data_IF_623716097774
#
_entry.id   IF_623716097774
#
_cell.length_a   1.000
_cell.length_b   1.000
_cell.length_c   1.000
_cell.angle_alpha   90.00
_cell.angle_beta   90.00
_cell.angle_gamma   90.00
#
_symmetry.space_group_name_H-M   'P 1'
#
loop_
_entity.id
_entity.type
_entity.pdbx_description
1 polymer ?
#
# COMPACT_ATOMS: atom_id res chain seq x y z
N UNK A 1 81.33 16.69 33.95
CA UNK A 1 82.08 15.34 34.99
C UNK A 1 81.69 14.88 35.90
N UNK A 2 80.50 13.73 35.71
CA UNK A 2 80.68 12.64 37.03
C UNK A 2 80.37 11.57 36.79
N UNK A 3 80.88 10.61 36.95
CA UNK A 3 80.17 9.53 36.27
C UNK A 3 79.49 8.64 37.62
N UNK A 4 78.55 7.39 37.30
CA UNK A 4 78.41 6.19 38.32
C UNK A 4 77.21 5.99 39.22
N UNK A 5 76.43 5.70 39.15
CA UNK A 5 76.24 4.29 40.30
C UNK A 5 75.43 2.91 39.63
N UNK A 6 76.21 1.87 39.30
CA UNK A 6 75.36 0.75 39.20
C UNK A 6 74.72 -0.05 39.72
N UNK A 7 73.83 -1.09 38.95
CA UNK A 7 73.19 -2.13 39.39
C UNK A 7 72.46 -2.05 40.70
N UNK A 8 71.12 -2.88 40.03
CA UNK A 8 70.74 -4.08 40.97
C UNK A 8 69.14 -4.92 39.31
N UNK A 9 69.81 -6.21 39.86
CA UNK A 9 68.39 -6.94 39.16
C UNK A 9 67.51 -7.48 40.20
N UNK A 10 66.46 -7.37 39.43
CA UNK A 10 65.64 -8.13 40.05
C UNK A 10 64.60 -8.26 38.63
N UNK A 11 64.16 -9.98 38.78
CA UNK A 11 63.51 -10.46 38.00
C UNK A 11 62.12 -10.57 38.33
N UNK A 12 60.97 -10.62 37.58
CA UNK A 12 59.14 -9.68 37.58
C UNK A 12 58.83 -10.45 36.85
N UNK A 13 58.25 -11.80 36.16
CA UNK A 13 56.87 -11.98 36.46
C UNK A 13 56.43 -11.35 34.17
N UNK A 14 56.78 -12.40 33.59
CA UNK A 14 55.54 -12.60 32.43
C UNK A 14 54.18 -12.50 32.61
N UNK A 15 53.69 -11.50 32.60
CA UNK A 15 52.08 -11.21 32.84
C UNK A 15 51.88 -11.55 31.04
N UNK A 16 51.51 -12.73 30.59
CA UNK A 16 51.01 -12.89 29.28
C UNK A 16 49.20 -11.95 29.42
N UNK A 17 49.41 -10.64 28.58
CA UNK A 17 48.21 -9.69 28.31
C UNK A 17 47.73 -10.45 27.25
N UNK A 18 46.61 -11.35 27.33
CA UNK A 18 45.66 -11.51 26.08
C UNK A 18 44.80 -10.15 25.64
N UNK A 19 45.58 -9.75 24.70
CA UNK A 19 44.63 -8.70 23.63
C UNK A 19 43.36 -9.40 23.47
N UNK A 20 41.89 -8.95 24.35
CA UNK A 20 40.86 -9.38 23.06
C UNK A 20 40.53 -7.99 22.36
N UNK A 21 41.61 -8.26 21.42
CA UNK A 21 40.92 -7.25 20.14
C UNK A 21 39.28 -7.40 20.00
N UNK A 22 38.70 -6.19 20.27
CA UNK A 22 37.53 -6.06 20.53
C UNK A 22 37.46 -6.30 18.96
N UNK A 23 36.76 -6.57 18.04
CA UNK A 23 36.49 -6.39 16.77
C UNK A 23 35.13 -5.67 16.93
N UNK A 24 35.29 -4.29 16.22
CA UNK A 24 34.58 -3.39 16.34
C UNK A 24 33.98 -4.21 14.89
N UNK A 25 32.54 -5.25 14.86
CA UNK A 25 32.15 -5.13 13.61
C UNK A 25 30.92 -3.81 13.50
N UNK A 26 31.31 -3.01 12.68
CA UNK A 26 31.31 -1.69 11.91
C UNK A 26 29.20 -2.66 11.40
N UNK A 27 28.56 -2.05 11.18
CA UNK A 27 27.05 -2.88 11.13
C UNK A 27 27.30 -2.65 9.50
N UNK A 28 27.89 -3.83 8.75
CA UNK A 28 27.95 -4.15 7.51
C UNK A 28 26.61 -3.44 6.25
N UNK A 29 26.64 -2.60 6.22
CA UNK A 29 25.30 -1.77 5.46
C UNK A 29 25.35 -2.95 4.19
N UNK A 30 23.83 -3.19 4.48
CA UNK A 30 23.79 -4.46 3.33
C UNK A 30 23.26 -3.78 1.96
N UNK A 31 24.08 -3.65 1.38
CA UNK A 31 24.19 -2.59 -0.26
C UNK A 31 22.30 -3.59 -0.53
N UNK A 32 21.93 -2.63 -1.32
CA UNK A 32 20.27 -2.64 -1.64
C UNK A 32 21.04 -3.77 -3.00
N UNK A 33 20.61 -5.17 -3.18
CA UNK A 33 20.85 -5.74 -3.91
C UNK A 33 21.06 -4.71 -5.56
N UNK A 34 21.29 -4.89 -6.36
CA UNK A 34 21.68 -4.19 -7.70
C UNK A 34 20.48 -4.63 -8.67
N UNK A 35 19.68 -3.68 -9.30
CA UNK A 35 18.89 -4.20 -10.36
C UNK A 35 19.57 -4.96 -11.45
N UNK A 36 19.39 -6.10 -11.07
CA UNK A 36 19.36 -7.97 -11.57
C UNK A 36 19.46 -7.99 -13.32
N UNK A 37 18.72 -6.73 -13.75
CA UNK A 37 18.50 -7.14 -15.18
C UNK A 37 19.82 -6.56 -15.97
N UNK A 38 20.45 -5.35 -15.32
CA UNK A 38 21.38 -5.21 -16.10
C UNK A 38 22.29 -6.22 -16.59
N UNK A 39 23.02 -6.90 -15.99
CA UNK A 39 23.74 -7.87 -16.20
C UNK A 39 23.08 -9.44 -16.86
N UNK A 40 21.84 -9.18 -17.31
CA UNK A 40 21.03 -10.13 -18.19
C UNK A 40 21.16 -10.27 -19.23
N UNK A 41 20.16 -10.95 -20.02
CA UNK A 41 20.04 -10.91 -21.58
C UNK A 41 17.98 -10.04 -21.90
N UNK A 42 17.82 -9.79 -22.95
CA UNK A 42 16.56 -9.82 -23.08
C UNK A 42 16.29 -9.94 -24.42
N UNK A 43 14.98 -10.56 -24.53
CA UNK A 43 13.79 -11.09 -25.75
C UNK A 43 12.79 -10.42 -25.86
N UNK A 44 11.62 -10.55 -26.54
CA UNK A 44 10.73 -10.80 -26.45
C UNK A 44 9.74 -11.14 -27.87
N UNK A 45 8.45 -10.98 -28.18
CA UNK A 45 7.54 -10.88 -29.29
C UNK A 45 7.67 -10.77 -30.14
N UNK A 46 7.79 -9.79 -30.38
CA UNK A 46 8.25 -8.28 -31.73
C UNK A 46 8.57 -6.84 -31.46
N UNK A 47 8.92 -6.17 -31.97
CA UNK A 47 9.72 -4.79 -31.73
C UNK A 47 9.51 -3.89 -32.98
N UNK A 48 8.68 -2.72 -32.39
CA UNK A 48 8.46 -1.60 -33.17
C UNK A 48 9.89 -0.99 -33.85
N UNK A 49 9.92 -0.29 -35.25
CA UNK A 49 11.30 -0.09 -35.61
C UNK A 49 11.72 1.25 -34.70
N UNK A 50 13.15 1.14 -34.77
CA UNK A 50 14.13 1.79 -34.06
C UNK A 50 14.25 1.62 -32.58
N UNK A 51 13.40 0.41 -31.75
CA UNK A 51 13.25 0.02 -30.73
C UNK A 51 14.75 -1.56 -30.14
N UNK A 52 15.10 -1.62 -29.33
CA UNK A 52 15.70 -2.76 -29.17
C UNK A 52 15.03 -3.49 -28.11
N UNK A 53 15.02 -4.89 -27.65
CA UNK A 53 14.91 -5.60 -26.56
C UNK A 53 16.01 -5.28 -25.55
N UNK A 54 17.22 -5.02 -25.62
CA UNK A 54 18.16 -4.92 -24.93
C UNK A 54 18.13 -3.20 -23.62
N UNK A 55 16.61 -2.38 -24.33
CA UNK A 55 16.12 -0.99 -24.18
C UNK A 55 15.58 -1.69 -22.33
N UNK A 56 15.40 -2.53 -22.43
CA UNK A 56 14.65 -2.44 -21.12
C UNK A 56 15.45 -2.79 -20.08
N UNK A 57 17.04 -2.89 -20.13
CA UNK A 57 17.82 -3.08 -18.88
C UNK A 57 19.02 -2.92 -19.22
N UNK A 58 19.39 -1.97 -19.94
CA UNK A 58 20.10 -0.80 -20.37
C UNK A 58 20.74 0.48 -19.06
N UNK A 59 19.19 0.57 -18.31
CA UNK A 59 19.85 1.26 -17.44
C UNK A 59 19.46 2.81 -17.48
N UNK A 60 19.31 3.24 -19.34
CA UNK A 60 19.00 3.89 -19.60
C UNK A 60 17.25 4.58 -20.21
N UNK A 61 16.55 5.02 -18.85
CA UNK A 61 15.08 5.95 -18.77
C UNK A 61 14.66 6.27 -20.42
N UNK A 62 15.63 6.93 -21.13
CA UNK A 62 15.42 7.59 -22.54
C UNK A 62 15.52 6.52 -23.50
N UNK A 63 15.73 5.34 -23.46
CA UNK A 63 15.84 4.42 -24.60
C UNK A 63 14.21 3.46 -24.09
N UNK A 64 13.66 2.83 -25.40
CA UNK A 64 12.38 1.75 -25.13
C UNK A 64 12.13 0.54 -25.65
N UNK A 65 12.15 -0.47 -25.21
CA UNK A 65 11.35 -1.25 -26.56
C UNK A 65 10.04 -1.04 -26.23
N UNK A 66 9.03 -1.48 -27.34
CA UNK A 66 8.41 -1.37 -27.35
C UNK A 66 7.47 -2.43 -28.90
N UNK A 67 6.59 -3.40 -28.16
CA UNK A 67 5.94 -4.21 -29.61
C UNK A 67 5.48 -3.58 -30.82
N UNK A 68 5.59 -4.28 -31.36
CA UNK A 68 4.59 -4.35 -32.76
C UNK A 68 3.02 -3.79 -32.70
N UNK A 69 2.54 -3.90 -31.63
CA UNK A 69 1.03 -4.16 -31.39
C UNK A 69 0.80 -3.11 -30.06
N UNK A 70 -0.50 -3.23 -30.06
CA UNK A 70 -1.15 -3.17 -28.38
C UNK A 70 -0.71 -3.92 -27.44
N UNK A 71 -0.28 -5.21 -27.91
CA UNK A 71 0.05 -6.52 -26.81
C UNK A 71 1.50 -7.31 -27.44
N UNK A 72 1.97 -7.50 -25.79
CA UNK A 72 3.15 -8.16 -26.60
C UNK A 72 3.62 -8.78 -25.39
N UNK A 73 5.34 -9.09 -25.68
CA UNK A 73 5.23 -9.17 -24.12
C UNK A 73 7.43 -8.73 -24.65
N UNK A 74 8.04 -8.77 -23.22
CA UNK A 74 9.38 -8.62 -23.28
C UNK A 74 10.00 -9.39 -22.02
N UNK A 75 11.49 -10.12 -22.13
CA UNK A 75 11.43 -11.09 -21.22
C UNK A 75 13.44 -10.10 -20.58
N UNK A 76 13.36 -10.99 -19.22
CA UNK A 76 14.84 -10.85 -19.25
C UNK A 76 15.09 -12.13 -18.87
N UNK A 77 16.52 -12.02 -18.67
CA UNK A 77 17.06 -13.93 -19.22
C UNK A 77 18.56 -13.86 -18.35
N UNK A 78 18.83 -14.66 -17.58
CA UNK A 78 20.04 -15.18 -17.50
C UNK A 78 20.83 -16.28 -17.63
N UNK A 79 21.81 -16.65 -17.88
CA UNK A 79 23.02 -18.14 -18.10
C UNK A 79 22.57 -18.92 -16.97
N UNK A 80 22.05 -18.57 -15.63
CA UNK A 80 21.72 -19.55 -14.41
C UNK A 80 21.05 -18.93 -14.43
N UNK A 81 19.98 -20.13 -12.85
CA UNK A 81 18.70 -19.40 -12.63
C UNK A 81 19.19 -18.37 -11.42
N UNK A 82 18.36 -17.31 -11.59
CA UNK A 82 18.39 -16.14 -10.75
C UNK A 82 17.36 -16.16 -9.87
N UNK A 83 17.25 -15.58 -8.66
CA UNK A 83 16.50 -15.59 -7.64
C UNK A 83 15.67 -14.04 -7.92
N UNK A 84 14.44 -14.21 -7.98
CA UNK A 84 14.06 -12.77 -7.96
C UNK A 84 12.93 -12.45 -7.09
N UNK A 85 12.54 -11.34 -6.74
CA UNK A 85 11.71 -11.89 -5.64
C UNK A 85 10.59 -10.34 -5.87
N UNK A 86 11.34 -8.89 -6.75
CA UNK A 86 10.57 -7.82 -7.37
C UNK A 86 10.81 -7.71 -8.64
N UNK A 87 10.08 -6.95 -8.96
CA UNK A 87 10.08 -6.25 -10.79
C UNK A 87 9.47 -5.06 -10.48
N UNK A 88 10.82 -4.19 -10.96
CA UNK A 88 10.00 -2.61 -11.81
C UNK A 88 9.75 -2.04 -13.07
N UNK A 89 8.65 -2.32 -13.35
CA UNK A 89 8.54 -1.49 -14.81
C UNK A 89 8.61 -0.20 -14.84
N UNK A 90 9.48 0.27 -15.83
CA UNK A 90 9.29 1.80 -16.04
C UNK A 90 8.63 1.94 -17.52
N UNK A 91 7.83 2.84 -17.51
CA UNK A 91 7.47 3.51 -18.69
C UNK A 91 7.55 4.25 -19.54
N UNK A 92 8.42 4.68 -20.71
CA UNK A 92 8.86 5.84 -21.69
C UNK A 92 7.25 6.54 -21.67
N UNK A 93 7.15 8.03 -22.15
CA UNK A 93 6.36 8.53 -22.05
C UNK A 93 6.38 8.29 -23.92
N UNK A 94 5.18 9.04 -24.23
CA UNK A 94 4.40 8.73 -25.61
C UNK A 94 4.08 7.51 -26.00
N UNK A 95 3.96 5.92 -25.20
CA UNK A 95 3.29 5.35 -25.46
C UNK A 95 1.57 5.21 -25.11
N UNK A 96 1.28 3.83 -25.84
CA UNK A 96 -0.14 3.71 -24.82
C UNK A 96 -0.39 2.91 -23.71
N UNK A 97 -1.38 3.70 -23.08
CA UNK A 97 -1.24 2.98 -21.54
C UNK A 97 -1.77 1.88 -21.38
N UNK A 98 -0.74 0.94 -20.43
CA UNK A 98 -1.59 -0.94 -20.34
C UNK A 98 -2.35 -0.66 -19.64
N UNK A 99 -3.34 -1.36 -19.40
CA UNK A 99 -4.69 -2.04 -18.75
C UNK A 99 -4.62 -3.13 -18.47
N UNK A 100 -4.29 -4.65 -18.83
CA UNK A 100 -3.56 -5.29 -18.80
C UNK A 100 -2.12 -6.17 -18.61
N UNK A 101 -1.78 -6.81 -17.78
CA UNK A 101 -0.62 -7.45 -18.00
C UNK A 101 -0.54 -8.80 -17.01
N UNK A 102 0.67 -9.40 -17.32
CA UNK A 102 0.97 -10.82 -16.45
C UNK A 102 2.31 -11.07 -16.76
N UNK A 103 2.71 -10.91 -15.47
CA UNK A 103 4.38 -11.57 -15.13
C UNK A 103 4.13 -13.26 -15.12
N UNK A 104 5.85 -13.72 -16.08
CA UNK A 104 6.08 -14.90 -16.21
C UNK A 104 6.78 -15.94 -15.76
N UNK A 105 6.93 -16.56 -14.98
CA UNK A 105 8.02 -17.49 -15.02
C UNK A 105 7.97 -18.19 -16.41
N UNK A 106 8.81 -17.82 -17.34
CA UNK A 106 9.20 -18.41 -18.69
C UNK A 106 9.61 -19.97 -18.49
N UNK A 107 10.19 -20.44 -17.66
CA UNK A 107 11.33 -21.86 -17.63
C UNK A 107 9.84 -22.44 -17.84
N UNK A 108 9.09 -22.31 -16.45
CA UNK A 108 7.52 -23.18 -16.51
C UNK A 108 6.15 -22.87 -16.85
N UNK A 109 6.23 -21.76 -17.01
CA UNK A 109 5.22 -21.18 -17.85
C UNK A 109 4.24 -20.49 -16.57
N UNK A 110 4.32 -21.02 -15.16
CA UNK A 110 3.34 -20.24 -14.39
C UNK A 110 3.37 -18.49 -14.40
N UNK A 111 2.55 -17.57 -13.80
CA UNK A 111 2.01 -16.48 -14.16
C UNK A 111 2.60 -16.52 -12.15
N UNK A 112 3.16 -15.29 -12.24
CA UNK A 112 4.15 -14.97 -11.08
C UNK A 112 3.39 -13.68 -10.51
N UNK A 113 2.57 -13.12 -11.22
CA UNK A 113 1.32 -12.12 -10.60
C UNK A 113 0.80 -11.39 -12.06
N UNK A 114 -0.13 -10.91 -12.04
CA UNK A 114 -0.93 -10.50 -13.11
C UNK A 114 -1.51 -8.93 -12.33
N UNK A 115 -1.67 -7.88 -13.08
CA UNK A 115 -2.79 -6.85 -13.07
C UNK A 115 -3.15 -6.15 -14.25
N UNK A 116 -4.25 -5.35 -13.43
CA UNK A 116 -5.30 -4.44 -14.66
C UNK A 116 -4.43 -3.28 -14.18
N UNK A 117 -4.10 -2.18 -15.03
CA UNK A 117 -3.60 -0.88 -15.50
C UNK A 117 -2.27 -0.50 -15.30
N UNK A 118 -1.35 0.23 -15.39
CA UNK A 118 0.15 0.57 -15.65
C UNK A 118 0.87 -0.55 -14.72
N UNK A 119 1.88 -1.41 -15.19
CA UNK A 119 2.94 -1.46 -14.53
C UNK A 119 4.30 -1.05 -13.61
N UNK A 120 3.78 -0.70 -12.77
CA UNK A 120 5.12 -0.26 -11.75
C UNK A 120 6.02 -1.21 -10.88
N UNK A 121 5.66 -1.26 -9.28
CA UNK A 121 6.55 -2.43 -9.05
C UNK A 121 5.50 -3.60 -8.77
N UNK A 122 6.01 -4.76 -8.86
CA UNK A 122 5.83 -6.08 -8.65
C UNK A 122 6.52 -6.97 -7.78
N UNK A 123 6.37 -7.27 -6.81
CA UNK A 123 6.32 -8.40 -6.08
C UNK A 123 5.97 -9.60 -6.29
N UNK A 124 6.97 -10.22 -6.36
CA UNK A 124 6.64 -11.84 -6.24
C UNK A 124 6.74 -12.72 -5.23
N UNK A 125 6.81 -14.04 -5.03
CA UNK A 125 7.08 -14.61 -4.02
C UNK A 125 8.44 -15.09 -4.79
N UNK A 126 9.78 -15.45 -3.53
CA UNK A 126 11.01 -15.36 -4.37
C UNK A 126 11.26 -16.49 -5.10
N UNK A 127 11.40 -16.62 -6.33
CA UNK A 127 11.28 -17.51 -7.42
C UNK A 127 12.34 -17.41 -7.98
N UNK A 128 13.43 -19.03 -8.01
CA UNK A 128 14.46 -18.94 -8.77
C UNK A 128 14.62 -19.47 -10.57
N UNK A 129 14.58 -18.60 -11.35
CA UNK A 129 14.07 -18.45 -12.46
C UNK A 129 15.13 -18.24 -13.58
N UNK A 130 15.68 -19.05 -14.93
CA UNK A 130 16.11 -18.16 -15.45
C UNK A 130 15.86 -17.23 -16.83
N UNK A 131 14.83 -17.14 -16.56
CA UNK A 131 13.82 -15.98 -17.63
C UNK A 131 12.74 -15.52 -16.84
N UNK A 132 11.85 -14.28 -17.21
CA UNK A 132 11.00 -14.11 -15.98
C UNK A 132 10.52 -12.84 -17.77
N UNK A 133 8.94 -13.06 -17.86
CA UNK A 133 8.28 -12.47 -19.16
C UNK A 133 7.05 -11.70 -18.37
N UNK A 134 7.24 -10.43 -18.78
CA UNK A 134 6.48 -8.93 -18.86
C UNK A 134 5.26 -9.56 -20.07
N UNK A 135 4.24 -10.20 -19.94
CA UNK A 135 3.04 -9.86 -21.21
C UNK A 135 1.90 -9.14 -20.87
N UNK A 136 2.07 -8.24 -21.65
CA UNK A 136 1.16 -7.00 -21.74
C UNK A 136 -0.37 -7.90 -22.82
N UNK A 137 -0.86 -8.27 -21.97
CA UNK A 137 -2.34 -8.57 -22.71
C UNK A 137 -3.33 -7.59 -23.04
N UNK A 138 -3.42 -5.68 -22.11
CA UNK A 138 -4.30 -5.17 -23.00
C UNK A 138 -3.18 -3.45 -22.82
N UNK A 139 -3.71 -2.40 -23.88
CA UNK A 139 -2.95 -1.74 -23.77
C UNK A 139 -3.74 -0.94 -24.33
N UNK A 140 -3.89 0.51 -24.55
CA UNK A 140 -5.12 1.78 -25.49
C UNK A 140 -4.39 2.08 -26.67
N UNK A 141 -2.66 1.36 -26.75
CA UNK A 141 -2.13 1.94 -28.19
C UNK A 141 -0.71 1.06 -27.93
N UNK A 142 0.00 1.13 -28.58
CA UNK A 142 1.47 0.43 -28.41
C UNK A 142 2.40 1.17 -27.29
N UNK A 143 2.81 0.35 -26.23
CA UNK A 143 3.54 0.79 -25.02
C UNK A 143 5.06 0.67 -25.36
N UNK A 144 5.61 2.02 -24.34
CA UNK A 144 6.91 1.75 -24.32
C UNK A 144 7.45 1.45 -23.07
N UNK A 145 8.20 0.24 -22.85
CA UNK A 145 8.74 0.09 -21.72
C UNK A 145 10.16 0.60 -21.54
N UNK A 146 10.25 1.27 -20.96
CA UNK A 146 11.65 1.92 -20.30
C UNK A 146 12.63 1.32 -19.99
N UNK A 147 12.35 0.76 -18.94
CA UNK A 147 12.93 -0.67 -17.88
C UNK A 147 11.99 -1.73 -17.35
N UNK A 148 12.84 -3.04 -17.05
CA UNK A 148 12.45 -3.93 -16.41
C UNK A 148 13.21 -4.29 -15.46
N UNK A 149 13.63 -4.26 -14.49
CA UNK A 149 14.20 -4.06 -13.64
C UNK A 149 13.90 -5.13 -12.52
N UNK A 150 14.79 -6.15 -11.80
CA UNK A 150 14.83 -7.32 -11.37
C UNK A 150 15.32 -7.35 -9.98
N UNK A 151 15.10 -8.06 -8.90
CA UNK A 151 15.90 -7.51 -7.67
C UNK A 151 15.48 -8.61 -6.82
N UNK A 152 16.21 -9.14 -6.02
CA UNK A 152 16.42 -10.31 -4.98
C UNK A 152 16.39 -9.48 -3.63
N UNK A 153 15.27 -9.48 -2.87
CA UNK A 153 15.35 -8.86 -1.59
C UNK A 153 14.22 -9.61 -0.63
N UNK A 154 14.38 -10.63 0.12
CA UNK A 154 13.59 -11.34 0.48
C UNK A 154 12.29 -10.85 1.71
N UNK A 155 11.01 -11.98 1.14
CA UNK A 155 10.89 -12.74 1.98
C UNK A 155 10.54 -14.18 1.83
N UNK A 156 10.94 -15.31 1.59
CA UNK A 156 10.71 -16.98 1.85
C UNK A 156 9.23 -17.40 2.53
N UNK A 157 8.47 -17.65 1.63
CA UNK A 157 7.18 -18.40 1.62
C UNK A 157 7.10 -19.64 1.94
N UNK A 158 7.04 -20.66 2.74
CA UNK A 158 6.72 -21.82 2.11
C UNK A 158 5.67 -22.70 1.48
N UNK A 159 5.86 -22.95 0.09
CA UNK A 159 4.97 -23.31 -0.54
C UNK A 159 4.11 -24.61 -0.18
N UNK A 160 2.89 -24.58 -0.02
CA UNK A 160 2.05 -26.12 -0.40
C UNK A 160 0.52 -25.73 -1.53
N UNK A 161 0.56 -26.31 -2.30
CA UNK A 161 -0.17 -26.15 -3.83
C UNK A 161 -1.25 -26.79 -3.73
N UNK A 162 -2.27 -27.12 -4.46
CA UNK A 162 -3.52 -27.65 -4.30
C UNK A 162 -3.70 -28.41 -5.11
N UNK A 163 -3.32 -29.87 -5.12
CA UNK A 163 -4.17 -30.90 -5.90
C UNK A 163 -5.51 -30.91 -6.29
N UNK A 164 -5.02 -31.35 -7.69
CA UNK A 164 -7.22 -31.29 -8.29
C UNK A 164 -7.67 -31.71 -7.55
N UNK A 165 -8.95 -31.56 -7.29
CA UNK A 165 -10.40 -32.62 -7.70
C UNK A 165 -11.75 -31.53 -7.49
N UNK A 166 -12.19 -31.36 -9.01
CA UNK A 166 -13.64 -31.68 -8.72
C UNK A 166 -14.52 -32.90 -8.74
N UNK A 167 -16.06 -32.46 -8.37
CA UNK A 167 -17.24 -32.01 -9.50
C UNK A 167 -17.97 -31.14 -9.11
N UNK A 168 -18.18 -30.47 -10.29
CA UNK A 168 -20.05 -29.78 -11.11
C UNK A 168 -20.74 -29.59 -9.55
N UNK A 169 -21.07 -27.93 -10.03
CA UNK A 169 -22.50 -27.76 -9.85
C UNK A 169 -22.62 -25.94 -9.84
N UNK A 170 -23.46 -25.84 -11.14
CA UNK A 170 -24.22 -24.34 -11.72
C UNK A 170 -23.85 -23.16 -11.42
N UNK A 171 -23.88 -21.93 -12.61
CA UNK A 171 -23.19 -20.99 -12.08
C UNK A 171 -24.27 -19.87 -11.35
N UNK A 172 -23.84 -18.76 -10.30
CA UNK A 172 -24.42 -17.80 -9.56
C UNK A 172 -23.68 -16.66 -10.10
N UNK A 173 -23.96 -15.45 -10.67
CA UNK A 173 -23.17 -14.47 -11.32
C UNK A 173 -22.20 -13.82 -10.79
N UNK A 174 -21.01 -13.94 -11.82
CA UNK A 174 -20.28 -12.82 -11.30
C UNK A 174 -20.52 -11.01 -10.97
N UNK A 175 -19.57 -10.58 -10.14
CA UNK A 175 -19.75 -9.35 -10.44
C UNK A 175 -18.80 -8.82 -10.74
N UNK A 176 -18.97 -8.30 -12.27
CA UNK A 176 -17.88 -7.85 -13.05
C UNK A 176 -17.40 -6.69 -12.47
N UNK A 177 -15.69 -7.13 -12.98
CA UNK A 177 -15.23 -6.24 -12.50
C UNK A 177 -14.82 -4.86 -13.19
N UNK A 178 -15.52 -3.76 -13.10
CA UNK A 178 -15.64 -2.52 -13.68
C UNK A 178 -14.70 -1.60 -12.84
N UNK A 179 -13.90 -1.14 -13.92
CA UNK A 179 -13.29 0.14 -13.73
C UNK A 179 -13.62 1.17 -13.17
N UNK A 180 -15.41 1.50 -13.34
CA UNK A 180 -16.23 2.32 -13.06
C UNK A 180 -15.82 3.31 -11.42
N UNK A 181 -16.16 4.31 -11.74
CA UNK A 181 -16.64 5.11 -10.75
C UNK A 181 -17.36 4.39 -9.58
N UNK A 182 -17.44 4.19 -8.08
CA UNK A 182 -17.99 3.38 -7.21
C UNK A 182 -19.45 3.91 -7.96
N UNK A 183 -20.26 2.93 -8.48
CA UNK A 183 -21.80 3.30 -8.13
C UNK A 183 -22.12 3.86 -6.68
N UNK A 184 -23.64 4.83 -6.50
CA UNK A 184 -23.78 5.33 -5.44
C UNK A 184 -23.98 4.00 -4.33
N UNK A 185 -23.81 3.84 -3.22
CA UNK A 185 -23.54 3.13 -2.06
C UNK A 185 -25.35 3.16 -1.68
N UNK A 186 -25.63 1.37 -1.98
CA UNK A 186 -26.73 1.25 -1.55
C UNK A 186 -27.07 0.55 0.09
N UNK A 187 -25.86 0.70 0.50
CA UNK A 187 -26.06 -0.18 2.11
C UNK A 187 -25.75 -1.65 1.94
N UNK A 188 -25.76 -2.58 0.28
CA UNK A 188 -25.41 -3.65 0.61
C UNK A 188 -23.85 -4.13 1.13
N UNK A 189 -24.11 -5.05 1.70
CA UNK A 189 -22.72 -5.64 2.18
C UNK A 189 -22.40 -6.90 1.12
N UNK A 190 -20.97 -7.14 0.71
CA UNK A 190 -20.44 -7.97 -0.13
C UNK A 190 -20.95 -9.84 0.70
N UNK A 191 -20.58 -10.65 -0.06
CA UNK A 191 -20.77 -12.09 0.47
C UNK A 191 -19.05 -12.32 0.34
N UNK A 192 -18.83 -13.17 1.28
CA UNK A 192 -17.48 -13.51 1.62
C UNK A 192 -17.08 -14.31 0.67
N UNK A 193 -15.82 -14.70 -0.11
CA UNK A 193 -15.67 -15.69 -1.20
C UNK A 193 -14.42 -16.74 -0.32
N UNK A 194 -14.36 -16.72 0.95
CA UNK A 194 -13.32 -17.52 1.92
C UNK A 194 -12.97 -17.05 2.58
N UNK A 195 -12.52 -17.36 3.41
CA UNK A 195 -11.81 -17.26 4.99
C UNK A 195 -10.05 -17.53 4.87
N UNK A 196 -9.34 -16.35 5.03
CA UNK A 196 -7.53 -16.36 5.31
C UNK A 196 -7.32 -16.12 7.13
N UNK A 197 -6.69 -17.11 7.80
CA UNK A 197 -6.46 -16.49 9.12
C UNK A 197 -4.87 -15.87 8.47
N UNK A 198 -4.91 -14.97 9.26
CA UNK A 198 -3.61 -14.05 8.93
C UNK A 198 -2.53 -14.51 10.56
N UNK A 199 -1.72 -14.24 11.17
CA UNK A 199 -1.06 -14.43 12.14
C UNK A 199 -0.63 -13.34 12.55
N UNK A 200 -0.51 -12.48 11.73
CA UNK A 200 0.22 -11.55 12.23
C UNK A 200 0.59 -10.47 11.02
N UNK A 201 0.56 -9.09 11.33
CA UNK A 201 0.63 -8.02 10.14
C UNK A 201 0.93 -8.77 8.86
N UNK A 202 0.16 -7.98 7.74
CA UNK A 202 0.43 -8.37 6.32
C UNK A 202 0.94 -7.21 5.55
N UNK A 203 2.76 -7.11 4.94
CA UNK A 203 2.68 -6.34 4.46
C UNK A 203 2.76 -6.31 3.25
N UNK A 204 2.21 -4.96 2.51
CA UNK A 204 1.84 -4.55 0.88
C UNK A 204 2.47 -3.47 0.27
N UNK A 205 2.98 -3.73 -0.58
CA UNK A 205 4.20 -2.45 -0.92
C UNK A 205 3.75 -2.71 -2.95
N UNK A 206 3.05 -3.28 -3.16
CA UNK A 206 2.30 -2.96 -4.61
C UNK A 206 0.55 -3.56 -4.83
N UNK A 207 0.03 -4.06 -5.65
CA UNK A 207 -1.29 -4.54 -5.15
C UNK A 207 -1.65 -5.93 -4.53
N UNK A 208 -2.35 -5.90 -3.71
CA UNK A 208 -2.94 -7.06 -2.83
C UNK A 208 -4.76 -6.96 -3.03
N UNK A 209 -4.84 -8.12 -4.36
CA UNK A 209 -6.23 -8.73 -4.17
C UNK A 209 -6.15 -9.82 -3.58
N UNK A 210 -7.28 -9.23 -2.83
CA UNK A 210 -7.98 -10.07 -0.93
C UNK A 210 -9.29 -11.39 -1.89
N UNK A 211 -9.14 -11.08 -3.29
CA UNK A 211 -10.56 -11.85 -4.01
C UNK A 211 -11.95 -11.60 -3.37
N UNK A 212 -12.08 -10.84 -2.45
CA UNK A 212 -13.04 -10.75 -1.75
C UNK A 212 -13.25 -11.98 -0.60
N UNK A 213 -12.06 -12.45 -0.37
CA UNK A 213 -11.89 -12.82 1.05
C UNK A 213 -12.19 -12.21 2.64
N UNK A 214 -12.76 -13.10 3.50
CA UNK A 214 -12.90 -12.40 4.63
C UNK A 214 -11.20 -13.01 5.53
N UNK A 215 -10.10 -11.70 5.65
CA UNK A 215 -8.98 -11.88 6.37
C UNK A 215 -9.31 -11.50 8.00
N UNK A 216 -8.85 -12.24 8.89
CA UNK A 216 -9.02 -12.32 10.25
C UNK A 216 -8.00 -12.89 10.79
N UNK A 217 -7.54 -13.10 12.41
CA UNK A 217 -8.13 -12.40 13.56
C UNK A 217 -6.65 -11.99 14.01
N UNK A 218 -6.70 -10.67 14.17
CA UNK A 218 -5.46 -9.57 14.60
C UNK A 218 -5.88 -9.36 16.19
N UNK A 219 -5.17 -9.16 17.51
CA UNK A 219 -5.44 -8.09 18.52
C UNK A 219 -6.64 -8.96 19.44
N UNK A 220 -7.27 -8.33 20.40
CA UNK A 220 -8.52 -8.58 21.10
C UNK A 220 -9.67 -8.12 21.11
N UNK A 221 -9.99 -7.11 19.80
CA UNK A 221 -11.01 -6.42 20.05
C UNK A 221 -11.22 -5.19 20.44
N UNK A 222 -9.81 -4.49 21.30
CA UNK A 222 -9.95 -3.16 22.12
C UNK A 222 -9.89 -2.00 21.42
N UNK A 223 -9.90 -1.02 22.27
CA UNK A 223 -9.22 0.20 22.11
C UNK A 223 -8.33 0.73 22.41
N UNK A 224 -7.35 -0.41 22.70
CA UNK A 224 -5.78 -0.17 22.46
C UNK A 224 -4.83 0.21 21.39
N UNK A 225 -4.32 1.41 21.71
CA UNK A 225 -3.49 2.41 20.84
C UNK A 225 -2.43 1.17 20.15
N UNK A 226 -1.88 -0.14 20.88
CA UNK A 226 -0.68 -0.47 20.85
C UNK A 226 -1.36 -2.04 19.85
N UNK A 227 -2.16 -1.83 19.38
CA UNK A 227 -2.64 -2.91 18.61
C UNK A 227 -1.99 -3.25 16.90
N UNK A 228 -1.73 -4.06 16.78
CA UNK A 228 -0.66 -4.58 15.45
C UNK A 228 -1.74 -4.27 14.14
N UNK A 229 -1.41 -3.47 13.28
CA UNK A 229 -2.58 -3.31 12.22
C UNK A 229 -2.49 -4.90 11.60
N UNK A 230 -4.10 -5.07 10.77
CA UNK A 230 -3.87 -6.44 9.89
C UNK A 230 -3.00 -6.62 8.28
N UNK A 231 -3.31 -5.18 7.97
CA UNK A 231 -2.36 -4.99 6.90
C UNK A 231 -1.31 -3.25 6.74
N UNK A 232 -0.63 -3.68 6.33
CA UNK A 232 0.55 -2.29 6.28
C UNK A 232 0.73 -2.30 4.81
N UNK A 233 0.53 -1.14 4.04
CA UNK A 233 0.54 -0.86 2.99
C UNK A 233 1.61 0.48 2.78
N UNK A 234 2.74 -0.37 2.17
CA UNK A 234 3.66 0.91 1.42
C UNK A 234 3.53 2.20 0.80
N UNK A 235 4.31 3.04 0.58
CA UNK A 235 3.89 3.79 -0.05
C UNK A 235 3.46 3.25 -1.55
N UNK A 236 2.49 4.12 -2.35
CA UNK A 236 2.30 4.06 -3.53
C UNK A 236 1.33 2.34 -3.40
N UNK A 237 1.03 1.14 -2.39
CA UNK A 237 0.64 0.17 -2.33
C UNK A 237 -0.76 0.40 -2.51
N UNK A 238 -1.87 -0.65 -2.88
CA UNK A 238 -3.54 -0.92 -3.25
C UNK A 238 -3.32 -1.78 -2.39
N UNK A 239 -4.70 -1.76 -1.47
CA UNK A 239 -5.65 -3.15 -0.90
C UNK A 239 -6.86 -3.14 -1.43
N UNK A 240 -6.96 -4.36 -1.87
CA UNK A 240 -8.46 -4.76 -2.97
C UNK A 240 -9.38 -5.65 -2.79
N UNK A 241 -10.43 -5.74 -2.87
CA UNK A 241 -11.37 -6.44 -2.74
C UNK A 241 -11.05 -8.08 -1.08
N UNK A 242 -10.92 -7.16 -0.10
CA UNK A 242 -11.02 -7.74 0.94
C UNK A 242 -11.85 -7.29 2.25
N UNK A 243 -12.16 -8.41 2.74
CA UNK A 243 -13.41 -8.20 3.99
C UNK A 243 -12.36 -8.24 5.01
N UNK A 244 -12.02 -7.38 6.30
CA UNK A 244 -11.67 -7.36 7.14
C UNK A 244 -12.46 -8.47 8.31
N UNK A 245 -12.27 -9.28 9.15
CA UNK A 245 -13.20 -9.71 9.93
C UNK A 245 -13.03 -9.09 10.93
N UNK A 246 -13.61 -9.56 12.22
CA UNK A 246 -13.39 -9.45 13.89
C UNK A 246 -12.62 -10.70 14.49
N UNK A 247 -11.77 -10.32 15.69
CA UNK A 247 -10.72 -8.94 15.79
C UNK A 247 -10.26 -8.37 14.44
N UNK A 248 -9.59 -6.93 14.22
CA UNK A 248 -9.38 -6.33 13.41
C UNK A 248 -8.23 -5.70 13.87
N UNK A 249 -7.77 -5.60 14.58
CA UNK A 249 -7.01 -4.67 15.54
C UNK A 249 -6.77 -3.61 15.22
N UNK A 250 -5.82 -2.82 14.97
CA UNK A 250 -5.53 -1.48 14.57
C UNK A 250 -5.88 -1.15 12.71
N UNK A 251 -6.38 -2.16 12.19
CA UNK A 251 -7.25 -2.43 10.93
C UNK A 251 -6.31 -2.27 9.57
N UNK A 252 -5.84 -1.09 9.13
CA UNK A 252 -4.73 -0.96 8.10
C UNK A 252 -4.42 0.45 8.31
N UNK A 253 -2.63 -0.24 8.22
CA UNK A 253 -1.65 1.19 8.23
C UNK A 253 -1.46 1.72 6.51
N UNK A 254 -1.21 2.63 6.02
CA UNK A 254 -0.84 3.26 4.72
C UNK A 254 0.50 4.14 5.39
N UNK A 255 1.61 3.57 5.20
CA UNK A 255 2.88 4.50 5.57
C UNK A 255 3.58 5.24 4.42
N UNK A 256 2.45 5.55 3.63
CA UNK A 256 2.79 6.91 2.33
C UNK A 256 1.95 6.76 1.76
N UNK A 257 1.27 7.34 0.27
CA UNK A 257 -0.01 7.67 -0.18
C UNK A 257 -0.33 5.98 -0.72
N UNK A 258 -1.53 5.09 -0.63
CA UNK A 258 -1.84 4.33 -0.86
C UNK A 258 -3.53 3.89 -1.24
N UNK A 259 -3.80 3.10 -1.52
CA UNK A 259 -4.86 2.79 -2.42
C UNK A 259 -5.89 2.17 -1.61
N UNK A 260 -7.04 2.01 -0.95
CA UNK A 260 -7.71 0.93 -0.22
C UNK A 260 -8.85 0.98 -1.84
N UNK A 261 -9.33 -0.05 -1.95
CA UNK A 261 -10.47 -0.01 -3.38
C UNK A 261 -11.27 -1.62 -2.82
N UNK A 262 -12.33 -0.73 -2.49
CA UNK A 262 -13.43 -2.22 -2.34
C UNK A 262 -12.88 -3.05 -0.91
N UNK A 263 -12.65 -2.11 -0.29
CA UNK A 263 -12.24 -2.98 1.42
C UNK A 263 -13.25 -3.14 1.87
N UNK A 264 -13.59 -3.68 2.89
CA UNK A 264 -14.56 -3.77 3.87
C UNK A 264 -14.30 -4.43 5.04
N UNK A 265 -14.57 -3.58 6.35
CA UNK A 265 -14.45 -4.12 7.79
C UNK A 265 -15.98 -4.49 8.45
N UNK A 266 -15.84 -5.78 8.59
CA UNK A 266 -16.99 -6.31 9.48
C UNK A 266 -17.56 -5.56 10.69
N UNK A 267 -16.32 -5.01 11.70
CA UNK A 267 -16.23 -4.79 12.60
C UNK A 267 -14.80 -3.94 12.91
N UNK A 268 -15.19 -2.87 13.15
CA UNK A 268 -13.83 -1.51 13.04
C UNK A 268 -13.25 -2.15 14.60
N UNK A 269 -12.11 -2.31 14.56
CA UNK A 269 -11.13 -2.77 15.79
C UNK A 269 -10.91 -1.27 16.27
N UNK A 270 -9.87 -0.87 16.78
CA UNK A 270 -9.46 0.58 17.16
C UNK A 270 -9.94 1.55 15.81
N UNK A 271 -9.14 1.45 14.74
CA UNK A 271 -9.90 2.19 13.19
C UNK A 271 -10.06 1.65 12.03
N UNK A 272 -10.53 1.80 11.51
CA UNK A 272 -10.78 1.21 10.35
C UNK A 272 -9.41 1.12 9.18
N UNK A 273 -8.72 2.18 9.10
CA UNK A 273 -7.30 2.66 8.51
C UNK A 273 -6.95 3.94 8.76
N UNK A 274 -5.53 4.02 9.07
CA UNK A 274 -4.68 4.77 9.54
C UNK A 274 -3.57 5.46 8.49
N UNK A 275 -3.85 6.24 7.98
CA UNK A 275 -2.67 7.35 7.35
C UNK A 275 -1.46 8.21 7.39
N UNK A 276 -0.63 7.43 7.68
CA UNK A 276 0.56 8.26 7.82
C UNK A 276 1.78 8.45 7.49
N UNK A 277 1.62 8.44 6.25
CA UNK A 277 2.73 9.39 5.34
C UNK A 277 2.81 10.72 5.30
N UNK A 278 3.70 11.15 4.96
CA UNK A 278 4.96 12.33 5.69
C UNK A 278 4.85 12.94 4.43
N UNK A 279 4.86 12.47 3.22
CA UNK A 279 5.59 12.80 1.65
C UNK A 279 4.61 13.54 1.03
N UNK A 280 3.46 13.83 1.52
CA UNK A 280 2.40 14.86 0.52
C UNK A 280 1.66 13.73 -0.02
N UNK A 281 1.04 14.63 -1.29
CA UNK A 281 0.12 13.72 -1.86
C UNK A 281 -1.42 13.33 -1.66
N UNK A 282 -1.92 11.99 -2.20
CA UNK A 282 -2.78 11.74 -1.66
C UNK A 282 -2.95 10.11 -1.57
N UNK A 283 -4.22 9.96 -0.76
CA UNK A 283 -4.36 8.25 -0.41
C UNK A 283 -5.85 8.54 -1.10
N UNK A 284 -5.98 7.26 -1.38
CA UNK A 284 -7.95 7.12 -1.88
C UNK A 284 -8.12 5.79 -0.97
N UNK A 285 -9.56 6.21 -0.97
CA UNK A 285 -10.25 5.08 -0.50
C UNK A 285 -11.54 5.34 -1.83
N UNK A 286 -11.86 3.87 -2.22
CA UNK A 286 -12.92 3.79 -3.35
C UNK A 286 -13.87 2.86 -3.32
N UNK A 287 -15.08 2.44 -3.05
CA UNK A 287 -16.04 1.70 -2.60
C UNK A 287 -15.60 1.24 -1.24
N UNK A 288 -16.36 0.50 -1.01
CA UNK A 288 -16.00 -1.16 0.15
C UNK A 288 -17.02 -0.25 0.95
N UNK A 289 -16.92 -0.41 2.59
CA UNK A 289 -17.51 -0.08 3.52
C UNK A 289 -17.07 -0.96 4.63
N UNK A 290 -17.75 0.15 6.52
CA UNK A 290 -17.31 -0.31 6.83
C UNK A 290 -17.98 0.28 8.39
N UNK A 291 -18.48 -0.60 9.07
CA UNK A 291 -19.54 -0.78 10.16
C UNK A 291 -18.97 -1.30 11.93
N UNK A 292 -19.98 -1.23 12.83
CA UNK A 292 -19.37 -1.15 14.16
C UNK A 292 -18.20 -0.39 15.17
N UNK A 293 -17.97 0.64 14.59
CA UNK A 293 -16.80 1.44 15.00
C UNK A 293 -17.20 2.45 16.23
N UNK A 294 -16.06 2.19 17.01
CA UNK A 294 -16.60 3.68 18.67
C UNK A 294 -16.02 4.60 18.65
N UNK A 295 -15.26 4.86 17.96
CA UNK A 295 -14.65 6.67 17.60
C UNK A 295 -14.41 7.34 16.07
N UNK A 296 -13.51 6.43 15.37
CA UNK A 296 -13.12 6.32 14.41
C UNK A 296 -12.49 5.57 12.93
N UNK A 297 -13.53 5.96 12.18
CA UNK A 297 -13.25 4.91 10.75
C UNK A 297 -11.87 5.26 10.36
N UNK A 298 -11.55 6.75 9.89
CA UNK A 298 -10.43 6.88 9.06
C UNK A 298 -9.12 7.88 9.60
N UNK A 299 -8.50 7.41 9.78
CA UNK A 299 -7.34 8.37 11.44
C UNK A 299 -6.19 8.98 10.15
N UNK A 300 -6.15 10.35 9.93
CA UNK A 300 -4.94 10.76 9.31
C UNK A 300 -4.25 11.58 10.22
N UNK A 301 -2.74 10.55 10.38
CA UNK A 301 -1.83 10.77 11.11
C UNK A 301 -0.95 11.77 10.21
N UNK A 302 -0.47 11.24 9.43
CA UNK A 302 0.54 11.99 8.40
C UNK A 302 -0.07 13.40 7.80
N UNK A 303 0.49 14.12 6.56
CA UNK A 303 0.00 15.22 5.52
C UNK A 303 0.06 14.82 4.14
N UNK A 304 -1.08 15.79 3.68
CA UNK A 304 -1.56 15.32 2.40
C UNK A 304 -3.12 15.30 2.29
N UNK A 305 -3.60 14.67 1.25
CA UNK A 305 -4.70 14.44 1.16
C UNK A 305 -5.14 13.07 1.11
N UNK A 306 -6.64 13.05 1.91
CA UNK A 306 -7.14 11.73 2.07
C UNK A 306 -8.58 11.61 1.01
N UNK A 307 -8.57 10.81 0.18
CA UNK A 307 -9.97 10.72 -0.83
C UNK A 307 -10.63 9.97 -1.05
N UNK A 308 -11.79 10.35 -0.13
CA UNK A 308 -12.87 9.12 0.02
C UNK A 308 -14.21 9.08 -0.83
N UNK A 309 -14.49 7.81 -1.76
CA UNK A 309 -15.43 8.01 -2.62
C UNK A 309 -16.38 6.86 -2.73
N UNK A 310 -17.73 6.69 -3.00
CA UNK A 310 -18.07 5.43 -2.52
C UNK A 310 -18.45 4.46 -1.44
N UNK A 311 -18.25 5.16 -0.66
CA UNK A 311 -18.30 4.41 0.81
C UNK A 311 -19.40 4.14 0.84
N UNK A 312 -19.40 3.01 2.36
CA UNK A 312 -20.45 3.16 2.80
C UNK A 312 -20.23 2.53 4.58
N UNK A 313 -20.52 3.69 5.63
CA UNK A 313 -20.36 3.97 7.07
C UNK A 313 -21.93 3.43 7.35
N UNK A 314 -21.45 2.20 8.46
CA UNK A 314 -22.57 1.98 9.86
C UNK A 314 -22.35 2.13 10.90
N UNK A 315 -22.69 2.74 11.69
CA UNK A 315 -22.33 2.72 12.90
C UNK A 315 -20.75 3.10 13.41
N UNK A 316 -20.68 4.50 13.57
CA UNK A 316 -19.19 4.73 14.22
C UNK A 316 -19.04 6.48 14.25
N UNK A 317 -18.31 6.80 15.33
CA UNK A 317 -18.41 8.06 15.97
C UNK A 317 -18.04 9.08 14.52
N UNK A 318 -16.90 8.96 13.79
CA UNK A 318 -16.82 9.85 12.79
C UNK A 318 -16.27 8.95 11.71
N UNK A 319 -16.45 9.59 10.11
CA UNK A 319 -15.87 8.99 9.10
C UNK A 319 -14.27 9.21 8.59
N UNK A 320 -14.10 10.58 9.05
CA UNK A 320 -12.78 11.34 9.03
C UNK A 320 -12.22 12.17 9.98
N UNK A 321 -11.07 11.85 10.76
CA UNK A 321 -10.39 12.86 11.82
C UNK A 321 -8.75 12.52 11.04
N UNK A 322 -8.94 14.29 11.03
CA UNK A 322 -7.29 14.46 10.84
C UNK A 322 -6.70 14.60 12.66
N UNK A 323 -5.67 13.86 12.62
CA UNK A 323 -4.95 14.17 13.69
C UNK A 323 -4.66 15.24 14.78
N UNK A 324 -5.49 15.22 15.89
CA UNK A 324 -5.35 16.94 16.77
C UNK A 324 -4.27 17.08 17.50
N UNK A 325 -3.69 15.71 18.29
CA UNK A 325 -2.69 15.83 19.33
C UNK A 325 -1.46 15.39 18.81
N UNK A 326 -1.05 14.79 17.67
CA UNK A 326 -0.19 14.06 17.27
C UNK A 326 1.12 14.61 17.80
N UNK A 327 2.47 13.86 17.74
CA UNK A 327 3.47 14.38 18.01
C UNK A 327 4.14 15.08 17.09
N UNK A 328 3.81 14.78 15.67
CA UNK A 328 3.76 16.25 14.56
C UNK A 328 2.52 16.64 13.92
N UNK A 329 2.49 18.19 14.35
CA UNK A 329 1.18 18.88 13.52
C UNK A 329 1.65 19.17 11.99
N UNK A 330 0.55 18.56 11.55
CA UNK A 330 0.37 18.64 9.84
C UNK A 330 -0.66 19.52 9.43
N UNK A 331 -0.56 20.08 8.29
CA UNK A 331 -1.34 20.18 7.40
C UNK A 331 -2.42 19.24 6.21
N UNK A 332 -3.52 19.04 6.47
CA UNK A 332 -3.90 17.72 6.37
C UNK A 332 -5.80 18.19 5.37
N UNK A 333 -5.72 17.28 4.55
CA UNK A 333 -6.60 17.95 3.66
C UNK A 333 -7.49 16.37 3.76
N UNK A 334 -9.28 16.49 3.28
CA UNK A 334 -10.13 15.27 2.79
C UNK A 334 -10.84 15.71 2.09
N UNK A 335 -11.37 14.69 1.08
CA UNK A 335 -11.92 14.65 -0.05
C UNK A 335 -12.94 14.26 0.14
N UNK A 336 -14.03 13.80 0.19
CA UNK A 336 -15.25 13.25 0.32
C UNK A 336 -16.40 13.12 -0.52
N UNK A 337 -17.15 11.91 -1.45
CA UNK A 337 -17.56 12.02 -2.66
C UNK A 337 -18.40 11.20 -2.32
N UNK A 338 -20.19 10.88 -2.53
CA UNK A 338 -20.86 10.35 -3.24
C UNK A 338 -20.51 8.84 -2.12
N UNK A 339 -20.62 8.96 -0.80
CA UNK A 339 -21.07 8.49 0.71
C UNK A 339 -22.17 8.29 1.04
N UNK A 340 -22.51 7.22 1.52
CA UNK A 340 -23.56 6.76 2.33
C UNK A 340 -23.53 6.71 3.71
N UNK A 341 -23.77 7.15 4.35
CA UNK A 341 -23.57 7.45 5.90
C UNK A 341 -24.39 7.02 6.82
N UNK A 342 -24.70 6.01 7.99
CA UNK A 342 -25.66 5.64 8.62
C UNK A 342 -25.19 5.25 9.99
N UNK A 343 -25.76 6.03 10.98
CA UNK A 343 -25.93 5.94 12.77
C UNK A 343 -24.26 6.89 12.73
N UNK A 344 -24.29 7.64 12.41
CA UNK A 344 -22.42 8.28 12.58
C UNK A 344 -22.67 9.80 13.41
N UNK A 345 -22.10 10.25 13.81
CA UNK A 345 -21.76 11.55 14.85
C UNK A 345 -21.38 12.31 14.12
N UNK A 346 -20.02 12.31 12.82
CA UNK A 346 -19.45 13.21 12.15
C UNK A 346 -19.23 13.05 11.03
N UNK A 347 -19.18 13.69 10.01
CA UNK A 347 -18.68 13.36 8.26
C UNK A 347 -16.91 13.46 8.76
N UNK A 348 -16.69 14.82 8.78
CA UNK A 348 -15.23 15.05 8.77
C UNK A 348 -14.92 16.15 10.25
N UNK A 349 -13.92 15.78 11.04
CA UNK A 349 -13.04 15.92 11.79
C UNK A 349 -11.64 17.08 11.32
N UNK A 350 -12.04 18.33 11.44
CA UNK A 350 -10.27 18.95 10.57
C UNK A 350 -9.75 19.81 11.50
N UNK A 351 -8.33 20.02 12.00
CA UNK A 351 -7.89 20.99 12.51
C UNK A 351 -7.91 22.67 12.09
N UNK A 352 -8.94 23.58 11.85
CA UNK A 352 -9.11 24.66 11.07
C UNK A 352 -7.66 26.02 11.36
N UNK A 353 -6.73 26.03 12.46
CA UNK A 353 -5.93 26.24 12.49
C UNK A 353 -4.64 25.49 12.07
N UNK A 354 -4.92 24.76 11.72
CA UNK A 354 -3.14 24.07 11.34
C UNK A 354 -3.77 23.72 9.50
N UNK A 355 -4.65 25.02 8.90
CA UNK A 355 -4.90 25.29 7.75
C UNK A 355 -5.26 23.71 7.35
N UNK A 356 -6.33 23.02 7.41
CA UNK A 356 -6.78 21.59 7.23
C UNK A 356 -7.93 22.02 6.35
N UNK A 357 -8.17 21.09 5.43
CA UNK A 357 -9.70 21.56 4.86
C UNK A 357 -10.37 19.87 4.13
N UNK A 358 -11.69 20.32 4.55
CA UNK A 358 -12.40 19.33 3.78
C UNK A 358 -13.03 19.90 2.60
N UNK A 359 -13.68 19.19 1.53
CA UNK A 359 -14.09 19.09 0.51
C UNK A 359 -15.14 18.08 0.81
N UNK A 360 -16.49 18.61 0.84
CA UNK A 360 -17.46 16.98 0.50
C UNK A 360 -18.99 17.44 -0.52
N UNK A 361 -18.69 16.62 -1.01
CA UNK A 361 -19.84 16.18 -2.19
C UNK A 361 -20.58 15.64 -2.30
N UNK A 362 -21.59 15.36 -2.39
CA UNK A 362 -22.96 14.20 -2.57
C UNK A 362 -22.55 13.27 -1.41
N UNK A 363 -22.95 13.76 -0.52
CA UNK A 363 -22.72 12.65 1.02
C UNK A 363 -24.40 12.37 1.25
N UNK A 364 -25.07 11.29 1.67
CA UNK A 364 -26.39 10.70 1.83
C UNK A 364 -25.82 10.44 3.62
N UNK A 365 -26.82 11.29 4.35
CA UNK A 365 -26.90 10.55 6.34
C UNK A 365 -28.02 10.68 6.01
N UNK A 366 -28.24 8.94 7.12
CA UNK A 366 -29.08 8.47 7.38
C UNK A 366 -29.03 9.26 8.89
N UNK A 367 -30.20 9.60 9.20
CA UNK A 367 -30.41 10.73 10.43
C UNK A 367 -29.60 12.03 10.61
N UNK A 368 -28.74 12.55 11.66
CA UNK A 368 -28.38 13.65 11.82
C UNK A 368 -27.07 13.34 11.83
N UNK A 369 -25.90 14.21 11.30
CA UNK A 369 -24.49 14.05 11.77
C UNK A 369 -23.98 15.65 12.05
N UNK A 370 -22.97 16.20 12.38
CA UNK A 370 -21.96 17.12 12.23
C UNK A 370 -21.38 16.78 10.51
N UNK A 371 -21.53 17.57 9.63
CA UNK A 371 -20.43 17.56 8.63
C UNK A 371 -19.44 17.61 8.30
N UNK A 372 -19.17 19.38 9.02
CA UNK A 372 -17.70 19.52 8.94
C UNK A 372 -17.23 20.48 10.55
N UNK A 373 -16.61 19.39 11.13
CA UNK A 373 -16.76 19.59 12.54
C UNK A 373 -14.70 20.29 12.23
N UNK A 374 -15.25 21.86 12.95
CA UNK A 374 -13.60 22.58 13.18
C UNK A 374 -12.94 21.86 14.57
N UNK A 375 -11.99 21.86 14.69
CA UNK A 375 -11.11 21.97 16.16
C UNK A 375 -10.34 22.79 15.95
N UNK A 376 -9.05 22.64 17.16
CA UNK A 376 -7.97 23.75 16.92
C UNK A 376 -7.16 22.76 17.51
N UNK A 377 -6.35 21.84 16.92
CA UNK A 377 -4.89 21.18 16.74
C UNK A 377 -4.08 22.02 18.19
N UNK A 378 -3.99 20.80 18.64
CA UNK A 378 -2.84 21.56 19.76
C UNK A 378 -1.35 20.43 19.79
N UNK A 379 -0.53 20.69 20.47
CA UNK A 379 0.70 19.68 20.60
C UNK A 379 0.23 18.37 21.41
N UNK A 380 1.01 17.34 21.26
CA UNK A 380 0.91 16.55 21.87
C UNK A 380 0.71 16.44 23.43
N UNK A 381 -0.16 15.71 24.62
CA UNK A 381 -0.53 15.89 25.82
C UNK A 381 -1.20 16.94 26.20
N UNK A 382 -1.66 17.14 24.62
CA UNK A 382 -3.21 18.48 25.41
C UNK A 382 -4.58 18.22 24.46
N UNK A 383 -5.50 18.13 24.29
CA UNK A 383 -6.70 17.69 24.11
C UNK A 383 -7.44 18.62 23.06
N UNK A 384 -7.42 18.40 21.40
CA UNK A 384 -8.07 19.64 20.83
C UNK A 384 -9.45 20.02 21.14
N UNK A 385 -9.78 21.49 21.72
CA UNK A 385 -10.54 21.83 21.87
C UNK A 385 -11.95 22.08 20.46
N UNK A 386 -12.87 21.12 19.99
CA UNK A 386 -14.05 22.09 19.34
C UNK A 386 -14.32 23.33 19.19
N UNK A 387 -14.71 23.67 18.06
CA UNK A 387 -14.90 25.11 17.04
C UNK A 387 -15.85 24.91 16.76
N UNK A 388 -17.28 24.36 16.89
CA UNK A 388 -18.08 24.49 15.68
C UNK A 388 -17.67 23.68 14.24
N UNK A 389 -19.50 23.80 13.63
CA UNK A 389 -19.45 23.09 12.34
C UNK A 389 -19.46 24.33 11.69
N UNK A 390 -18.70 24.05 10.67
CA UNK A 390 -18.61 24.69 9.22
C UNK A 390 -19.15 24.52 8.31
N UNK A 391 -19.44 25.57 7.00
CA UNK A 391 -20.26 25.66 5.89
C UNK A 391 -20.00 26.35 5.15
N UNK A 392 -19.49 26.21 3.95
CA UNK A 392 -18.73 26.69 2.83
C UNK A 392 -17.75 27.99 3.06
N UNK A 393 -16.53 27.72 4.44
CA UNK A 393 -16.05 28.44 4.52
C UNK A 393 -14.65 27.82 3.76
N UNK A 394 -13.73 28.53 4.57
CA UNK A 394 -12.26 28.39 3.76
C UNK A 394 -11.71 26.79 4.13
N UNK A 395 -11.83 26.11 5.30
CA UNK A 395 -11.48 25.03 5.51
C UNK A 395 -12.92 24.18 4.96
N UNK A 396 -13.70 24.47 5.52
CA UNK A 396 -15.06 23.51 5.31
C UNK A 396 -15.87 23.85 4.12
N UNK A 397 -15.46 23.32 2.87
CA UNK A 397 -15.68 23.52 1.62
C UNK A 397 -16.80 22.33 1.30
N UNK A 398 -18.19 23.00 1.86
CA UNK A 398 -19.16 22.39 1.88
C UNK A 398 -20.45 22.79 1.58
N UNK A 399 -21.38 23.28 0.89
CA UNK A 399 -22.76 23.95 0.44
C UNK A 399 -23.80 22.45 1.28
N UNK A 400 -25.16 22.97 1.54
CA UNK A 400 -25.98 22.25 2.10
C UNK A 400 -26.63 21.54 1.37
N UNK A 401 -26.34 21.64 0.00
CA UNK A 401 -26.71 20.79 -1.06
C UNK A 401 -26.32 20.11 -1.45
N UNK A 402 -24.60 20.06 -0.78
CA UNK A 402 -24.03 18.74 -1.11
C UNK A 402 -24.22 17.65 0.02
N UNK A 403 -25.06 17.89 0.55
CA UNK A 403 -25.61 16.51 1.71
C UNK A 403 -27.05 16.59 1.52
N UNK A 404 -27.53 15.17 1.25
CA UNK A 404 -28.82 14.74 1.22
C UNK A 404 -28.97 13.97 2.71
N UNK A 405 -29.99 14.18 3.85
CA UNK A 405 -30.46 13.61 4.86
C UNK A 405 -31.58 12.93 4.76
N UNK A 406 -31.76 11.91 4.89
CA UNK A 406 -32.53 10.79 4.88
C UNK A 406 -33.44 10.33 6.15
#
# INVERSE_FOLDING_TARGET
>A
MKRSAALRWMTGGAVAAVGAAVMLSLPQAWAADGNLSLSGGADGSSKASGTSYGNVKDGDTGTYWAPGSATGYVSVKWSSATTVSSVVIKQASGGGSISAWRLLNADSGAVLASGSGSPSTINVAATSLKKVTLDITSASGVPRIAEFETYSGGSSNPTTGPTTGGPTGNPTPTPTGGSGNPGTPTGAWPSSQGNVSISGTVNVSGTFDGGMKTYCCIGDGGQSESQDPMFTIANGGTLQNVILGSPAGDGVHCEGTCTLRNVWWNDIGEDAATFKGTSGGTSYVIGGGARSGSDKTFQHNGNGTVSISGFYLKGSGKLYRACGNCTSSHTRHVKIDNVLLDDIDMVAGINSNWNDTATITRVTIVGSATVCGKYKGVAKGSEPSYLGEGWNDANCKVNRSDVTFR
#
